data_IF_963079269471
#
_entry.id   IF_963079269471
#
_cell.length_a   1.000
_cell.length_b   1.000
_cell.length_c   1.000
_cell.angle_alpha   90.00
_cell.angle_beta   90.00
_cell.angle_gamma   90.00
#
_symmetry.space_group_name_H-M   'P 1'
#
loop_
_entity.id
_entity.type
_entity.pdbx_description
1 polymer ?
#
# COMPACT_ATOMS: atom_id res chain seq x y z
N UNK A 1 28.61 -20.07 -5.18
CA UNK A 1 28.52 -18.93 -3.92
C UNK A 1 28.05 -17.84 -4.67
N UNK A 2 27.81 -17.32 -5.33
CA UNK A 2 27.34 -16.07 -5.65
C UNK A 2 25.58 -16.12 -5.73
N UNK A 3 25.06 -17.15 -6.29
CA UNK A 3 23.50 -17.11 -6.08
C UNK A 3 22.60 -17.38 -4.81
N UNK A 4 23.66 -17.91 -3.66
CA UNK A 4 23.49 -18.15 -2.61
C UNK A 4 23.31 -17.09 -1.69
N UNK A 5 24.47 -15.95 -1.76
CA UNK A 5 24.73 -14.89 -1.42
C UNK A 5 23.18 -13.55 -1.85
N UNK A 6 22.98 -13.70 -3.04
CA UNK A 6 21.84 -12.72 -3.92
C UNK A 6 20.75 -13.62 -3.12
N UNK A 7 20.79 -14.24 -2.89
CA UNK A 7 19.19 -14.95 -2.51
C UNK A 7 19.23 -14.73 -0.57
N UNK A 8 20.25 -14.53 0.01
CA UNK A 8 20.34 -13.62 1.11
C UNK A 8 19.76 -12.28 1.44
N UNK A 9 20.69 -11.64 0.53
CA UNK A 9 20.46 -10.32 0.17
C UNK A 9 19.02 -9.95 -0.03
N UNK A 10 18.39 -10.57 -1.18
CA UNK A 10 16.87 -10.32 -1.87
C UNK A 10 15.76 -10.88 -0.28
N UNK A 11 16.35 -11.72 -0.06
CA UNK A 11 15.37 -12.14 1.35
C UNK A 11 15.64 -10.96 2.52
N UNK A 12 16.53 -10.49 2.56
CA UNK A 12 16.91 -9.48 3.53
C UNK A 12 16.01 -8.15 3.07
N UNK A 13 16.19 -7.74 2.65
CA UNK A 13 15.94 -5.75 1.23
C UNK A 13 14.57 -6.82 1.17
N UNK A 14 13.45 -7.42 1.20
CA UNK A 14 12.40 -8.09 1.20
C UNK A 14 11.46 -7.89 2.58
N UNK A 15 12.32 -8.47 3.35
CA UNK A 15 11.53 -8.64 4.50
C UNK A 15 11.72 -6.84 5.37
N UNK A 16 13.12 -6.36 4.61
CA UNK A 16 12.57 -4.67 5.25
C UNK A 16 12.01 -4.08 4.82
N UNK A 17 11.36 -4.21 3.23
CA UNK A 17 10.43 -3.36 2.92
C UNK A 17 9.20 -3.62 3.02
N UNK A 18 8.80 -5.18 3.74
CA UNK A 18 7.54 -5.49 4.10
C UNK A 18 7.27 -4.58 5.31
N UNK A 19 8.11 -4.87 6.09
CA UNK A 19 8.33 -4.18 7.98
C UNK A 19 8.02 -2.58 7.49
N UNK A 20 8.32 -2.02 6.67
CA UNK A 20 8.38 -0.56 6.24
C UNK A 20 6.97 -0.26 5.66
N UNK A 21 6.46 -0.87 4.86
CA UNK A 21 5.09 -0.64 4.16
C UNK A 21 4.21 -0.72 5.37
N UNK A 22 4.52 -2.22 6.33
CA UNK A 22 3.72 -2.18 7.41
C UNK A 22 3.60 -1.24 8.47
N UNK A 23 5.06 -0.51 8.38
CA UNK A 23 4.53 0.76 9.54
C UNK A 23 3.84 1.86 8.99
N UNK A 24 4.50 1.74 8.10
CA UNK A 24 3.77 3.26 7.32
C UNK A 24 2.34 2.96 7.59
N UNK A 25 1.57 2.00 7.23
CA UNK A 25 0.44 1.55 7.01
C UNK A 25 -0.29 1.50 8.68
N UNK A 26 0.67 1.40 9.85
CA UNK A 26 0.12 1.17 10.99
C UNK A 26 -0.19 2.70 11.38
N UNK A 27 1.09 3.53 11.06
CA UNK A 27 0.70 4.91 11.26
C UNK A 27 -0.26 5.69 10.52
N UNK A 28 -0.92 5.26 9.21
CA UNK A 28 -1.93 6.00 8.69
C UNK A 28 -2.93 5.48 9.08
N UNK A 29 -3.21 3.68 9.45
CA UNK A 29 -4.36 3.87 9.97
C UNK A 29 -4.78 4.20 11.55
N UNK A 30 -3.88 4.31 11.95
CA UNK A 30 -3.79 5.21 13.25
C UNK A 30 -4.40 6.13 13.38
N UNK A 31 -3.75 6.88 12.26
CA UNK A 31 -3.90 8.92 11.92
C UNK A 31 -5.14 9.02 11.02
N UNK A 32 -6.02 7.94 10.65
CA UNK A 32 -7.15 8.29 10.13
C UNK A 32 -8.08 7.71 10.44
N UNK A 33 -7.83 6.72 11.71
CA UNK A 33 -8.92 6.10 12.24
C UNK A 33 -9.84 4.84 11.64
N UNK A 34 -9.52 4.12 10.70
CA UNK A 34 -9.86 3.16 9.59
C UNK A 34 -10.63 2.10 10.18
N UNK A 35 -11.28 2.25 11.09
CA UNK A 35 -11.72 0.75 12.20
C UNK A 35 -12.95 0.38 10.93
N UNK A 36 -13.03 0.48 10.17
CA UNK A 36 -13.67 -0.13 8.76
C UNK A 36 -12.92 -0.57 7.80
N UNK A 37 -11.78 -0.02 7.62
CA UNK A 37 -11.11 -0.80 6.35
C UNK A 37 -9.83 -2.23 6.23
N UNK A 38 -10.19 -3.10 5.93
CA UNK A 38 -9.69 -4.26 5.82
C UNK A 38 -8.04 -3.78 5.71
N UNK A 39 -6.93 -4.70 6.66
CA UNK A 39 -5.32 -5.08 6.24
C UNK A 39 -5.14 -5.01 4.80
N UNK A 40 -5.24 -4.55 4.41
CA UNK A 40 -4.37 -5.06 3.19
C UNK A 40 -2.56 -4.86 2.46
N UNK A 41 -2.23 -4.26 3.78
CA UNK A 41 -1.18 -3.47 3.24
C UNK A 41 -0.10 -4.73 2.32
N UNK A 42 0.27 -5.92 3.36
CA UNK A 42 0.98 -7.21 2.62
C UNK A 42 0.33 -7.61 1.32
N UNK A 43 -0.78 -7.40 1.27
CA UNK A 43 -1.23 -7.89 -0.23
C UNK A 43 -0.91 -6.81 -0.93
N UNK A 44 -0.87 -5.35 -1.06
CA UNK A 44 -0.53 -4.78 -1.81
C UNK A 44 1.28 -4.74 -2.23
N UNK A 45 1.76 -4.57 -0.64
CA UNK A 45 3.07 -4.88 -1.65
C UNK A 45 3.78 -6.16 -2.20
N UNK A 46 2.59 -6.95 -1.90
CA UNK A 46 3.46 -8.80 -2.72
C UNK A 46 2.78 -8.19 -4.07
N UNK A 47 1.50 -7.62 -4.77
CA UNK A 47 1.42 -6.93 -6.36
C UNK A 47 2.23 -6.14 -6.11
N UNK A 48 2.99 -4.87 -5.84
CA UNK A 48 3.96 -4.08 -5.76
C UNK A 48 5.19 -5.16 -6.63
N UNK A 49 5.41 -6.09 -5.79
CA UNK A 49 6.57 -7.10 -5.93
C UNK A 49 6.86 -7.82 -6.83
N UNK A 50 5.25 -8.27 -7.19
CA UNK A 50 4.69 -8.96 -8.49
C UNK A 50 5.35 -8.47 -9.71
N UNK A 51 4.67 -6.78 -9.79
CA UNK A 51 5.56 -5.98 -10.82
C UNK A 51 6.87 -5.55 -10.82
N UNK A 52 7.69 -5.69 -9.86
CA UNK A 52 8.71 -5.16 -9.99
C UNK A 52 9.60 -5.73 -9.04
N UNK A 53 10.10 -6.92 -9.32
CA UNK A 53 10.97 -8.24 -8.80
C UNK A 53 12.70 -7.66 -8.27
N UNK A 54 12.75 -6.76 -9.32
CA UNK A 54 14.09 -6.72 -9.35
C UNK A 54 14.66 -5.90 -7.95
N UNK A 55 15.57 -6.25 -7.47
CA UNK A 55 15.98 -5.25 -6.00
C UNK A 55 16.17 -4.01 -6.17
N UNK A 56 16.85 -3.30 -7.48
CA UNK A 56 16.96 -2.29 -7.29
C UNK A 56 15.66 -1.35 -7.53
N UNK A 57 14.46 -1.92 -7.44
CA UNK A 57 13.20 -1.06 -7.78
C UNK A 57 12.67 -1.12 -6.26
N UNK A 58 13.47 -1.26 -5.10
CA UNK A 58 12.64 -1.06 -4.31
C UNK A 58 12.01 0.22 -3.98
N UNK A 59 12.63 1.39 -4.46
CA UNK A 59 11.71 2.54 -4.49
C UNK A 59 10.18 2.21 -4.99
N UNK A 60 10.56 2.14 -6.09
CA UNK A 60 9.58 1.68 -7.05
C UNK A 60 7.95 0.85 -6.68
N UNK A 61 8.63 -0.20 -5.95
CA UNK A 61 7.65 -1.47 -5.13
C UNK A 61 7.14 -0.36 -4.05
N UNK A 62 7.79 0.28 -3.10
CA UNK A 62 7.32 1.07 -1.89
C UNK A 62 6.32 1.97 -2.09
N UNK A 63 6.75 2.79 -3.56
CA UNK A 63 5.71 3.74 -4.15
C UNK A 63 4.29 3.05 -4.31
N UNK A 64 4.50 2.34 -5.31
CA UNK A 64 3.20 1.24 -6.00
C UNK A 64 2.53 0.80 -4.90
N UNK A 65 2.91 0.35 -3.46
CA UNK A 65 2.25 -0.62 -2.79
C UNK A 65 1.27 0.06 -1.91
N UNK A 66 2.10 1.68 -1.75
CA UNK A 66 1.46 2.46 -1.24
C UNK A 66 -0.15 3.53 -2.05
N UNK A 67 0.30 3.49 -3.33
CA UNK A 67 -0.87 3.34 -4.02
C UNK A 67 -2.12 2.56 -4.20
N UNK A 68 -1.69 1.21 -4.48
CA UNK A 68 -2.65 0.31 -3.80
C UNK A 68 -3.27 0.21 -2.99
N UNK A 69 -2.42 0.44 -1.69
CA UNK A 69 -3.37 1.06 -0.20
C UNK A 69 -4.63 1.60 -0.61
N UNK A 70 -4.47 3.04 -0.78
CA UNK A 70 -5.15 4.04 -1.35
C UNK A 70 -6.17 3.58 -2.28
N UNK A 71 -5.81 2.96 -3.18
CA UNK A 71 -7.07 2.26 -4.10
C UNK A 71 -7.87 1.43 -3.25
N UNK A 72 -7.68 0.59 -2.90
CA UNK A 72 -8.07 -0.54 -1.98
C UNK A 72 -8.84 0.44 -0.62
N UNK A 73 -8.77 1.38 -0.15
CA UNK A 73 -8.89 1.99 0.75
C UNK A 73 -10.45 2.88 0.62
N UNK A 74 -9.68 3.78 -0.97
CA UNK A 74 -10.88 4.27 -1.98
C UNK A 74 -11.90 2.92 -1.80
N UNK A 75 -11.90 1.89 -2.37
CA UNK A 75 -12.95 1.10 -2.92
C UNK A 75 -13.62 1.06 -1.85
N UNK A 76 -13.21 0.54 -0.54
CA UNK A 76 -13.57 -0.05 0.59
C UNK A 76 -14.65 0.94 1.21
N UNK A 77 -14.20 2.34 0.98
CA UNK A 77 -15.07 3.21 1.47
C UNK A 77 -16.74 3.27 0.28
N UNK A 78 -15.88 3.49 -1.10
CA UNK A 78 -17.26 3.70 -2.13
C UNK A 78 -18.19 2.23 -1.97
N UNK A 79 -17.93 1.50 -1.42
CA UNK A 79 -18.37 -0.04 -1.46
C UNK A 79 -19.27 -0.01 -0.23
N UNK A 80 -18.72 -0.04 1.02
CA UNK A 80 -19.31 -0.32 2.15
C UNK A 80 -20.04 0.84 2.84
N UNK A 81 -19.41 2.08 2.73
CA UNK A 81 -19.72 3.35 3.63
C UNK A 81 -20.20 4.48 3.06
N UNK A 82 -20.44 4.59 2.04
CA UNK A 82 -20.59 6.08 0.80
C UNK A 82 -21.86 6.03 0.44
N UNK A 83 -22.79 7.23 1.14
CA UNK A 83 -23.90 7.75 0.80
C UNK A 83 -23.31 8.06 -0.62
N UNK A 84 -24.18 8.53 -1.58
CA UNK A 84 -23.98 9.19 -2.62
C UNK A 84 -23.80 10.86 -2.12
N UNK A 85 -24.60 11.17 -1.62
CA UNK A 85 -23.41 12.38 -1.35
C UNK A 85 -22.57 12.56 -0.73
N UNK A 86 -22.15 11.59 0.02
CA UNK A 86 -20.32 11.40 0.75
C UNK A 86 -19.90 11.16 -0.51
N UNK A 87 -19.92 10.27 -1.11
CA UNK A 87 -19.03 9.89 -2.54
C UNK A 87 -19.00 10.98 -3.39
N UNK A 88 -20.14 12.01 -3.62
CA UNK A 88 -20.12 13.16 -4.51
C UNK A 88 -19.23 14.32 -3.60
N UNK A 89 -19.10 14.40 -1.90
CA UNK A 89 -18.13 15.67 -1.68
C UNK A 89 -16.63 14.48 -1.49
N UNK A 90 -16.64 13.66 -1.48
CA UNK A 90 -15.41 12.88 -1.46
C UNK A 90 -14.57 13.13 -3.24
N UNK A 91 -15.33 12.81 -4.15
CA UNK A 91 -14.94 12.66 -5.64
C UNK A 91 -15.04 14.88 -5.69
N UNK A 92 -15.60 15.79 -5.37
CA UNK A 92 -15.16 17.03 -5.17
C UNK A 92 -14.13 17.50 -4.63
N UNK A 93 -13.28 16.43 -3.41
CA UNK A 93 -12.35 17.26 -2.76
C UNK A 93 -11.33 16.27 -3.60
N UNK A 94 -11.22 15.49 -4.06
CA UNK A 94 -9.77 14.57 -4.79
C UNK A 94 -9.79 15.72 -6.02
N UNK A 95 -11.31 15.97 -7.20
CA UNK A 95 -11.26 16.71 -8.04
C UNK A 95 -10.46 18.75 -7.92
N UNK A 96 -10.70 19.13 -6.35
CA UNK A 96 -10.05 20.29 -5.96
C UNK A 96 -8.41 20.19 -5.52
N UNK A 97 -8.09 19.21 -5.38
CA UNK A 97 -6.92 18.53 -4.70
C UNK A 97 -6.58 20.03 -3.55
N UNK A 98 -7.96 20.09 -2.28
CA UNK A 98 -7.29 20.99 -1.32
C UNK A 98 -7.98 20.10 -0.22
#
# INVERSE_FOLDING_TARGET
>A
SNIYILNILQNKHLKQSIILIFRWWKDLYGYVELSHVRDRAVESYLWSYALFYEENLTLTRMILAKIIVFIVLMDDTYDDHATIEECRKLNEAIQRYD
#
